data_IF_760316880039
#
_entry.id   IF_760316880039
#
_cell.length_a   1.000
_cell.length_b   1.000
_cell.length_c   1.000
_cell.angle_alpha   90.00
_cell.angle_beta   90.00
_cell.angle_gamma   90.00
#
_symmetry.space_group_name_H-M   'P 1'
#
loop_
_entity.id
_entity.type
_entity.pdbx_description
1 polymer ?
#
# COMPACT_ATOMS: atom_id res chain seq x y z
N UNK A 1 14.01 58.36 15.36
CA UNK A 1 13.63 57.11 14.05
C UNK A 1 14.20 55.97 15.06
N UNK A 2 13.10 55.46 15.30
CA UNK A 2 13.33 54.16 16.58
C UNK A 2 12.04 53.28 15.79
N UNK A 3 12.18 52.00 14.88
CA UNK A 3 11.49 50.92 14.41
C UNK A 3 11.06 50.47 15.71
N UNK A 4 9.46 50.27 15.57
CA UNK A 4 8.82 49.37 16.15
C UNK A 4 8.58 47.94 15.49
N UNK A 5 9.57 47.01 15.86
CA UNK A 5 9.00 45.28 15.57
C UNK A 5 7.62 45.26 16.30
N UNK A 6 6.94 44.97 15.27
CA UNK A 6 5.58 44.48 15.63
C UNK A 6 5.65 42.73 16.28
N UNK A 7 5.33 42.27 17.17
CA UNK A 7 5.59 41.10 17.62
C UNK A 7 4.38 40.64 17.16
N UNK A 8 4.73 39.30 16.59
CA UNK A 8 3.73 38.65 15.78
C UNK A 8 2.95 37.67 17.14
N UNK A 9 1.71 37.45 17.22
CA UNK A 9 0.79 37.16 17.98
C UNK A 9 0.99 35.32 17.02
N UNK A 10 2.47 34.75 18.15
CA UNK A 10 1.63 33.34 18.77
C UNK A 10 1.15 32.28 18.17
N UNK A 11 2.04 32.15 16.94
CA UNK A 11 2.00 30.39 16.39
C UNK A 11 1.82 29.48 17.58
N UNK A 12 2.69 29.78 18.92
CA UNK A 12 2.48 28.64 19.98
C UNK A 12 0.84 28.59 20.77
N UNK A 13 0.71 29.34 20.28
CA UNK A 13 -1.39 28.84 20.80
C UNK A 13 -2.19 27.77 20.10
N UNK A 14 -1.43 27.83 18.76
CA UNK A 14 -2.21 26.73 18.17
C UNK A 14 -1.47 25.45 18.14
N UNK A 15 -0.60 25.60 18.69
CA UNK A 15 0.04 23.63 18.91
C UNK A 15 0.35 23.18 20.43
N UNK A 16 0.15 24.23 21.21
CA UNK A 16 0.35 24.20 22.58
C UNK A 16 -1.15 23.71 24.17
N UNK A 17 -2.35 24.38 23.16
CA UNK A 17 -3.10 24.84 24.06
C UNK A 17 -4.46 23.63 24.03
N UNK A 18 -5.21 23.59 23.36
CA UNK A 18 -6.37 22.71 23.16
C UNK A 18 -6.48 21.59 22.55
N UNK A 19 -5.10 21.12 21.93
CA UNK A 19 -4.98 19.96 21.66
C UNK A 19 -4.52 18.59 23.04
N UNK A 20 -3.87 19.46 23.83
CA UNK A 20 -3.84 18.29 24.92
C UNK A 20 -4.77 18.32 26.11
N UNK A 21 -5.81 19.50 25.95
CA UNK A 21 -6.33 19.71 27.12
C UNK A 21 -7.91 18.51 26.32
N UNK A 22 -8.26 18.41 25.29
CA UNK A 22 -9.29 17.49 24.45
C UNK A 22 -8.63 16.03 24.56
N UNK A 23 -7.18 15.94 24.06
CA UNK A 23 -6.94 14.85 24.32
C UNK A 23 -7.03 14.12 25.51
N UNK A 24 -6.39 14.32 26.69
CA UNK A 24 -7.02 13.95 27.81
C UNK A 24 -7.93 13.63 28.36
N UNK A 25 -9.24 15.00 28.26
CA UNK A 25 -10.42 14.45 28.79
C UNK A 25 -10.59 13.62 28.10
N UNK A 26 -10.54 13.03 26.62
CA UNK A 26 -11.49 12.19 26.03
C UNK A 26 -10.87 10.93 25.77
N UNK A 27 -9.00 10.49 26.38
CA UNK A 27 -8.54 9.63 26.50
C UNK A 27 -8.88 8.57 27.95
N UNK A 28 -9.65 9.59 28.73
CA UNK A 28 -9.65 9.14 30.21
C UNK A 28 -11.34 8.18 30.33
N UNK A 29 -11.95 8.11 29.34
CA UNK A 29 -13.12 7.13 29.24
C UNK A 29 -12.94 6.47 28.57
N UNK A 30 -12.90 4.93 29.33
CA UNK A 30 -12.31 3.59 28.43
C UNK A 30 -14.50 3.05 28.23
N UNK A 31 -14.60 3.45 26.75
CA UNK A 31 -15.27 2.67 25.88
C UNK A 31 -14.83 1.44 25.70
N UNK A 32 -15.01 0.08 26.36
CA UNK A 32 -14.69 -0.92 26.08
C UNK A 32 -15.11 -1.84 24.61
N UNK A 33 -16.88 -0.34 24.73
CA UNK A 33 -17.70 -1.26 23.62
C UNK A 33 -16.92 -0.51 22.26
N UNK A 34 -16.27 0.81 22.18
CA UNK A 34 -15.67 1.24 21.06
C UNK A 34 -14.40 0.38 20.68
N UNK A 35 -13.63 0.00 21.89
CA UNK A 35 -12.34 -0.86 21.62
C UNK A 35 -12.36 -1.88 20.90
N UNK A 36 -13.23 -2.97 21.65
CA UNK A 36 -13.92 -4.11 21.30
C UNK A 36 -14.61 -4.30 19.86
N UNK A 37 -14.81 -3.36 19.49
CA UNK A 37 -16.09 -3.09 17.68
C UNK A 37 -14.45 -2.90 16.98
N UNK A 38 -14.15 -1.76 17.04
CA UNK A 38 -12.39 -1.46 16.20
C UNK A 38 -11.44 -2.91 16.25
N UNK A 39 -11.10 -3.40 17.53
CA UNK A 39 -10.21 -4.50 17.14
C UNK A 39 -11.21 -5.60 16.11
N UNK A 40 -12.51 -6.10 16.57
CA UNK A 40 -13.45 -6.76 15.24
C UNK A 40 -13.05 -5.91 14.02
N UNK A 41 -13.24 -5.08 13.98
CA UNK A 41 -13.65 -4.34 12.49
C UNK A 41 -12.30 -4.51 11.69
N UNK A 42 -10.97 -4.20 12.44
CA UNK A 42 -9.90 -3.56 12.07
C UNK A 42 -8.81 -5.26 12.05
N UNK A 43 -9.17 -6.00 12.68
CA UNK A 43 -8.46 -7.39 12.81
C UNK A 43 -9.06 -8.73 12.40
N UNK A 44 -10.34 -8.56 13.10
CA UNK A 44 -11.55 -9.43 12.30
C UNK A 44 -12.13 -9.66 10.91
N UNK A 45 -11.86 -8.48 10.24
CA UNK A 45 -12.34 -8.44 9.05
C UNK A 45 -11.31 -8.47 7.96
N UNK A 46 -10.33 -7.46 8.30
CA UNK A 46 -9.26 -7.12 7.02
C UNK A 46 -8.17 -8.29 7.12
N UNK A 47 -7.79 -9.02 8.23
CA UNK A 47 -6.96 -9.76 7.83
C UNK A 47 -7.59 -10.96 7.77
N UNK A 48 -8.42 -11.64 7.55
CA UNK A 48 -9.53 -13.11 6.97
C UNK A 48 -9.75 -12.27 5.68
N UNK A 49 -9.92 -11.02 5.49
CA UNK A 49 -10.21 -10.80 3.95
C UNK A 49 -8.74 -10.63 2.96
N UNK A 50 -8.03 -10.28 3.37
CA UNK A 50 -6.61 -10.51 3.23
C UNK A 50 -5.94 -11.78 2.40
N UNK A 51 -6.15 -12.31 3.78
CA UNK A 51 -6.01 -13.77 3.72
C UNK A 51 -6.27 -14.43 2.09
N UNK A 52 -8.12 -14.13 2.34
CA UNK A 52 -8.71 -14.80 0.72
C UNK A 52 -8.24 -14.09 -0.10
N UNK A 53 -7.87 -12.67 -0.22
CA UNK A 53 -7.61 -12.09 -1.51
C UNK A 53 -6.15 -13.00 -2.11
N UNK A 54 -4.87 -13.46 -0.78
CA UNK A 54 -3.65 -13.90 -1.70
C UNK A 54 -4.13 -15.60 -1.75
N UNK A 55 -5.07 -15.96 -1.04
CA UNK A 55 -5.40 -17.56 -1.18
C UNK A 55 -5.94 -17.95 -2.75
N UNK A 56 -6.80 -16.78 -3.59
CA UNK A 56 -7.33 -16.45 -4.46
C UNK A 56 -6.15 -16.49 -5.37
N UNK A 57 -5.53 -15.10 -5.05
CA UNK A 57 -4.66 -14.65 -5.54
C UNK A 57 -3.34 -15.77 -6.34
N UNK A 58 -3.14 -16.54 -5.32
CA UNK A 58 -2.19 -17.51 -5.42
C UNK A 58 -2.24 -19.00 -6.49
N UNK A 59 -3.97 -19.05 -6.54
CA UNK A 59 -4.84 -20.04 -6.91
C UNK A 59 -4.88 -19.42 -8.57
N UNK A 60 -4.70 -18.07 -8.52
CA UNK A 60 -5.66 -17.68 -10.45
C UNK A 60 -3.67 -18.14 -10.86
N UNK A 61 -2.42 -17.75 -9.91
CA UNK A 61 -1.29 -17.65 -10.57
C UNK A 61 -0.84 -19.32 -11.03
N UNK A 62 -1.17 -20.78 -10.08
CA UNK A 62 -1.24 -21.58 -10.62
C UNK A 62 -2.03 -22.19 -11.25
N UNK A 63 -3.23 -21.54 -11.80
CA UNK A 63 -4.04 -22.08 -13.05
C UNK A 63 -3.08 -21.32 -14.41
N UNK A 64 -2.83 -20.07 -14.39
CA UNK A 64 -2.03 -19.33 -15.01
C UNK A 64 -0.86 -20.16 -15.80
N UNK A 65 -0.28 -20.38 -14.59
CA UNK A 65 1.09 -21.35 -14.93
C UNK A 65 1.14 -22.71 -15.98
N UNK A 66 -0.42 -22.64 -16.33
CA UNK A 66 -0.61 -23.87 -17.22
C UNK A 66 -1.23 -23.26 -18.42
N UNK A 67 -1.28 -21.96 -18.88
CA UNK A 67 -1.80 -21.51 -20.30
C UNK A 67 -0.41 -20.67 -20.21
N UNK A 68 0.45 -19.69 -19.70
CA UNK A 68 0.66 -18.36 -19.98
C UNK A 68 2.00 -19.27 -20.30
N UNK A 69 3.47 -17.93 -20.77
CA UNK A 69 4.41 -18.85 -21.47
C UNK A 69 5.36 -18.49 -19.79
N UNK A 70 6.71 -19.00 -20.19
CA UNK A 70 7.23 -19.06 -18.66
C UNK A 70 7.84 -17.71 -18.12
N UNK A 71 8.15 -16.73 -19.14
CA UNK A 71 8.38 -15.35 -19.44
C UNK A 71 7.55 -14.03 -18.47
N UNK A 72 6.13 -14.71 -18.92
CA UNK A 72 4.67 -13.96 -18.66
C UNK A 72 4.87 -14.59 -17.05
N UNK A 73 4.84 -15.66 -17.18
CA UNK A 73 4.26 -16.54 -15.52
C UNK A 73 5.10 -15.84 -14.51
N UNK A 74 6.80 -15.77 -15.07
CA UNK A 74 7.52 -14.50 -13.95
C UNK A 74 7.46 -13.33 -14.03
N UNK A 75 6.96 -12.74 -14.28
CA UNK A 75 6.50 -11.44 -14.45
C UNK A 75 4.81 -11.11 -13.44
N UNK A 76 4.55 -12.27 -13.61
CA UNK A 76 3.34 -12.22 -12.65
C UNK A 76 3.73 -12.29 -11.46
N UNK A 77 4.49 -13.85 -11.44
CA UNK A 77 4.36 -14.15 -9.85
C UNK A 77 5.22 -13.24 -9.11
N UNK A 78 6.45 -12.20 -9.89
CA UNK A 78 6.89 -11.09 -9.26
C UNK A 78 6.03 -9.79 -9.20
N UNK A 79 5.14 -9.69 -9.83
CA UNK A 79 4.02 -8.80 -9.21
C UNK A 79 3.28 -8.96 -7.97
N UNK A 80 3.19 -9.87 -7.64
CA UNK A 80 1.85 -10.94 -7.11
C UNK A 80 2.76 -10.61 -5.57
N UNK A 81 4.11 -11.20 -5.43
CA UNK A 81 4.87 -11.07 -4.47
C UNK A 81 5.13 -9.66 -3.89
N UNK A 82 5.58 -8.45 -5.13
CA UNK A 82 5.29 -7.56 -4.55
C UNK A 82 4.03 -6.75 -4.15
N UNK A 83 2.70 -7.16 -4.30
CA UNK A 83 1.51 -6.74 -3.66
C UNK A 83 1.25 -7.23 -2.83
N UNK A 84 1.70 -8.46 -2.16
CA UNK A 84 1.89 -9.52 -0.84
C UNK A 84 2.74 -8.27 -0.16
N UNK A 85 3.91 -8.03 -0.36
CA UNK A 85 4.90 -7.34 0.55
C UNK A 85 3.98 -5.82 0.86
N UNK A 86 3.61 -4.62 -0.59
CA UNK A 86 3.00 -3.94 -0.38
C UNK A 86 1.70 -3.76 1.04
N UNK A 87 1.08 -4.94 1.21
CA UNK A 87 0.20 -5.13 2.23
C UNK A 87 0.58 -5.80 3.48
N UNK A 88 1.79 -6.10 3.37
CA UNK A 88 2.21 -6.21 4.34
C UNK A 88 2.93 -5.07 5.42
N UNK A 89 3.32 -4.08 4.29
CA UNK A 89 3.75 -3.02 4.75
C UNK A 89 2.71 -2.32 5.70
N UNK A 90 1.40 -2.01 5.75
CA UNK A 90 0.34 -1.49 6.35
C UNK A 90 -0.03 -2.45 7.72
N UNK A 91 0.13 -3.26 7.80
CA UNK A 91 0.14 -4.13 8.59
C UNK A 91 1.39 -3.75 9.71
N UNK A 92 2.72 -3.34 9.22
CA UNK A 92 3.44 -2.83 10.33
C UNK A 92 3.55 -2.04 10.36
N UNK A 93 3.35 -0.81 9.81
CA UNK A 93 3.49 0.78 10.25
C UNK A 93 2.16 1.20 10.48
N UNK A 94 0.86 0.04 10.69
CA UNK A 94 -0.45 0.99 11.02
C UNK A 94 -1.00 -0.32 12.38
N UNK A 95 -1.00 -1.52 12.00
CA UNK A 95 -1.78 -2.39 12.92
C UNK A 95 -0.58 -2.56 13.97
N UNK A 96 0.38 -2.38 14.05
CA UNK A 96 1.39 -3.02 14.97
C UNK A 96 1.64 -1.97 16.03
N UNK A 97 1.63 -0.69 15.48
CA UNK A 97 1.44 0.84 16.27
C UNK A 97 -0.10 0.95 16.93
N UNK A 98 -1.22 0.51 16.26
CA UNK A 98 -2.34 0.58 16.48
C UNK A 98 -2.33 0.04 18.13
N UNK A 99 -2.10 -1.61 17.92
CA UNK A 99 -2.07 -2.51 18.75
C UNK A 99 -1.30 -2.26 20.66
N UNK A 100 -0.25 -1.64 19.88
CA UNK A 100 0.67 -0.98 20.69
C UNK A 100 -0.40 0.33 21.83
N UNK A 101 -0.76 1.17 21.31
CA UNK A 101 -1.22 2.21 21.65
C UNK A 101 -2.53 1.77 22.69
N UNK A 102 -3.52 1.23 22.00
CA UNK A 102 -4.60 0.31 22.35
C UNK A 102 -4.33 -0.25 23.88
N UNK A 103 -3.12 -0.99 23.48
CA UNK A 103 -2.57 -2.02 25.30
C UNK A 103 -2.36 -0.63 26.03
N UNK A 104 -1.44 0.15 25.43
CA UNK A 104 -1.07 1.28 26.72
C UNK A 104 -2.33 1.79 27.60
N UNK A 105 -3.63 2.04 26.49
CA UNK A 105 -4.54 2.84 27.19
C UNK A 105 -5.27 1.80 28.10
N UNK A 106 -5.56 0.49 27.48
CA UNK A 106 -6.04 -0.36 28.60
C UNK A 106 -5.06 -0.64 29.56
N UNK A 107 -3.87 0.00 29.94
CA UNK A 107 -2.84 -0.65 31.03
C UNK A 107 -2.75 0.68 31.47
N UNK A 108 -3.23 1.83 31.22
CA UNK A 108 -3.43 3.06 31.92
C UNK A 108 -2.22 4.08 32.03
N UNK A 109 -1.50 3.24 30.83
CA UNK A 109 0.22 4.52 30.83
C UNK A 109 -0.26 5.89 30.32
N UNK A 110 -0.06 7.06 31.25
CA UNK A 110 -0.30 8.19 30.64
C UNK A 110 0.74 8.84 29.51
N UNK A 111 1.78 8.23 29.30
CA UNK A 111 2.78 8.72 28.29
C UNK A 111 2.44 8.47 27.22
N UNK A 112 1.37 8.32 26.89
CA UNK A 112 0.62 7.83 25.01
C UNK A 112 0.94 9.17 24.17
N UNK A 113 1.19 10.12 24.29
CA UNK A 113 1.41 11.59 23.86
C UNK A 113 3.00 11.07 23.10
N UNK A 114 3.92 10.36 23.62
CA UNK A 114 5.10 10.15 22.76
C UNK A 114 4.92 9.14 22.05
N UNK A 115 4.44 8.53 22.13
CA UNK A 115 4.11 7.02 21.50
C UNK A 115 3.13 7.87 19.76
N UNK A 116 2.24 8.20 20.70
CA UNK A 116 1.06 8.85 19.54
C UNK A 116 1.97 9.55 18.28
N UNK A 117 2.79 10.66 18.42
CA UNK A 117 4.21 11.04 17.46
C UNK A 117 4.57 9.69 16.62
N UNK A 118 5.28 9.07 17.54
CA UNK A 118 5.98 7.63 16.50
C UNK A 118 5.18 7.20 15.19
N UNK A 119 3.65 7.04 15.86
CA UNK A 119 2.70 6.14 15.06
C UNK A 119 2.40 7.41 13.50
N UNK A 120 2.51 8.54 13.87
CA UNK A 120 2.46 9.58 12.40
C UNK A 120 3.61 9.52 11.68
N UNK A 121 4.67 9.30 12.30
CA UNK A 121 6.12 9.26 12.01
C UNK A 121 6.16 7.72 11.13
N UNK A 122 5.31 6.91 11.56
CA UNK A 122 5.20 5.18 11.07
C UNK A 122 4.58 4.93 9.70
N UNK A 123 3.28 5.94 9.99
CA UNK A 123 2.19 5.81 9.12
C UNK A 123 2.44 6.52 7.78
N UNK A 124 3.65 7.75 8.20
CA UNK A 124 4.10 8.71 7.01
C UNK A 124 4.62 7.67 6.27
N UNK A 125 5.93 7.11 7.00
CA UNK A 125 6.92 6.28 6.06
C UNK A 125 6.06 5.27 5.03
N UNK A 126 4.84 4.74 5.33
CA UNK A 126 4.13 3.84 4.80
C UNK A 126 4.18 3.61 3.22
N UNK A 127 4.37 5.31 2.99
CA UNK A 127 3.92 5.61 1.32
C UNK A 127 5.18 5.47 0.79
N UNK A 128 6.40 5.98 1.26
CA UNK A 128 7.64 5.76 0.86
C UNK A 128 8.24 4.65 0.85
N UNK A 129 7.67 3.56 2.01
CA UNK A 129 8.11 2.02 1.52
C UNK A 129 7.13 1.32 1.01
N UNK A 130 5.60 1.43 0.28
CA UNK A 130 5.03 0.90 -0.71
C UNK A 130 6.10 1.42 -1.86
N UNK A 131 6.77 2.79 -2.29
CA UNK A 131 7.17 2.90 -3.63
C UNK A 131 8.23 2.46 -3.78
N UNK A 132 9.15 2.03 -2.61
CA UNK A 132 10.63 1.82 -2.37
C UNK A 132 10.03 -0.39 -2.95
N UNK A 133 9.29 -0.41 -2.49
CA UNK A 133 8.83 -1.91 -2.70
C UNK A 133 8.63 -2.16 -4.29
N UNK A 134 7.56 -0.97 -4.94
CA UNK A 134 7.99 -1.12 -6.00
C UNK A 134 8.70 -1.36 -7.09
N UNK A 135 9.75 -0.37 -6.69
CA UNK A 135 10.68 0.36 -7.18
C UNK A 135 11.81 -1.33 -7.21
N UNK A 136 11.98 -2.04 -5.80
CA UNK A 136 12.72 -3.02 -5.84
C UNK A 136 11.89 -4.08 -6.47
N UNK A 137 11.02 -4.30 -6.62
CA UNK A 137 10.44 -5.59 -7.57
C UNK A 137 9.62 -5.62 -8.65
N UNK A 138 9.51 -4.36 -8.91
CA UNK A 138 9.01 -4.04 -10.67
C UNK A 138 9.72 -3.88 -11.37
N UNK A 139 10.35 -4.21 -12.46
CA UNK A 139 11.54 -4.17 -13.70
C UNK A 139 10.79 -2.80 -14.47
N UNK A 140 9.85 -2.73 -14.82
CA UNK A 140 8.91 -1.94 -15.53
C UNK A 140 9.21 -0.31 -14.53
N UNK A 141 8.89 -0.32 -13.15
CA UNK A 141 8.40 0.70 -12.45
C UNK A 141 10.09 1.69 -12.51
N UNK A 142 11.32 0.69 -12.12
CA UNK A 142 12.78 1.27 -12.41
C UNK A 142 13.16 1.52 -14.17
N UNK A 143 12.79 0.73 -14.81
CA UNK A 143 12.86 1.15 -16.39
C UNK A 143 12.31 2.64 -16.07
N UNK A 144 10.92 3.01 -15.89
CA UNK A 144 10.27 4.22 -16.30
C UNK A 144 11.04 5.49 -15.39
N UNK A 145 11.81 5.00 -14.30
CA UNK A 145 12.51 6.22 -13.34
C UNK A 145 13.64 6.51 -14.35
N UNK A 146 14.22 5.17 -14.82
CA UNK A 146 16.02 5.53 -15.28
C UNK A 146 15.58 6.28 -16.31
N UNK A 147 14.55 6.01 -17.03
CA UNK A 147 14.39 7.05 -18.30
C UNK A 147 13.77 8.32 -18.14
N UNK A 148 13.11 8.43 -17.53
CA UNK A 148 12.35 9.72 -17.18
C UNK A 148 13.13 10.72 -16.73
N UNK A 149 13.76 10.15 -15.48
CA UNK A 149 14.34 10.91 -14.21
C UNK A 149 15.47 10.78 -14.76
N UNK A 150 16.69 9.97 -14.82
CA UNK A 150 17.99 9.95 -14.96
C UNK A 150 18.61 10.02 -16.42
N UNK A 151 17.66 10.32 -17.03
CA UNK A 151 18.39 10.01 -18.43
C UNK A 151 19.27 8.91 -19.44
N UNK A 152 19.28 8.01 -18.53
CA UNK A 152 19.84 6.47 -18.67
C UNK A 152 19.19 5.72 -19.85
N UNK A 153 19.95 5.66 -20.91
CA UNK A 153 19.89 5.21 -21.90
C UNK A 153 19.90 3.59 -21.57
N UNK A 154 19.00 2.89 -20.97
CA UNK A 154 18.99 1.51 -20.55
C UNK A 154 18.61 0.44 -21.93
N UNK A 155 19.64 -0.81 -22.05
CA UNK A 155 20.13 -1.51 -23.22
C UNK A 155 18.71 -2.27 -23.48
N UNK A 156 18.30 -2.00 -24.99
CA UNK A 156 17.58 -1.90 -25.66
C UNK A 156 16.56 -3.35 -26.23
N UNK A 157 17.19 -4.12 -24.81
CA UNK A 157 16.55 -5.76 -25.01
C UNK A 157 15.18 -5.64 -24.19
N UNK A 158 14.67 -4.52 -23.63
CA UNK A 158 13.02 -4.69 -22.71
C UNK A 158 12.14 -4.19 -23.34
N UNK A 159 12.51 -2.95 -24.20
CA UNK A 159 11.94 -2.45 -25.31
C UNK A 159 11.00 -3.35 -25.92
N UNK A 160 12.03 -4.34 -26.76
CA UNK A 160 11.77 -5.52 -27.67
C UNK A 160 10.78 -6.77 -26.74
N UNK A 161 10.88 -7.12 -25.79
CA UNK A 161 10.10 -8.13 -24.92
C UNK A 161 9.02 -7.36 -24.73
N UNK A 162 8.69 -6.33 -24.08
CA UNK A 162 7.22 -5.92 -23.62
C UNK A 162 6.55 -5.47 -25.01
N UNK A 163 7.39 -4.81 -26.40
CA UNK A 163 6.47 -4.97 -27.63
C UNK A 163 6.28 -6.38 -28.25
N UNK A 164 7.14 -7.58 -28.33
CA UNK A 164 6.48 -8.70 -28.41
C UNK A 164 5.29 -9.47 -27.63
N UNK A 165 5.37 -9.03 -26.27
CA UNK A 165 4.23 -9.31 -25.54
C UNK A 165 2.97 -8.75 -25.67
N UNK A 166 2.90 -7.61 -25.95
CA UNK A 166 1.95 -6.86 -26.79
C UNK A 166 1.35 -6.84 -27.92
N UNK A 167 2.32 -7.56 -28.58
CA UNK A 167 2.14 -8.08 -30.06
C UNK A 167 1.28 -9.15 -29.97
N UNK A 168 1.76 -10.01 -29.11
CA UNK A 168 1.73 -11.50 -28.74
C UNK A 168 -0.10 -11.94 -28.26
N UNK A 169 -0.47 -10.99 -27.18
CA UNK A 169 -1.49 -10.63 -26.64
C UNK A 169 -2.86 -10.11 -27.67
N UNK A 170 -2.12 -9.61 -28.50
CA UNK A 170 -3.26 -8.70 -29.67
C UNK A 170 -3.54 -9.48 -30.75
N UNK A 171 -2.63 -10.40 -30.94
CA UNK A 171 -2.84 -11.68 -31.74
C UNK A 171 -3.63 -13.07 -30.98
N UNK A 172 -3.32 -13.13 -30.14
CA UNK A 172 -4.75 -14.08 -29.04
C UNK A 172 -5.99 -13.27 -28.99
N UNK A 173 -6.22 -11.85 -28.71
CA UNK A 173 -6.84 -11.60 -28.67
C UNK A 173 -8.05 -11.26 -30.10
N UNK A 174 -7.13 -11.44 -31.22
CA UNK A 174 -7.95 -11.25 -32.55
C UNK A 174 -8.42 -12.52 -32.95
N UNK A 175 -7.72 -14.15 -32.23
CA UNK A 175 -7.89 -15.38 -32.10
C UNK A 175 -9.44 -15.70 -31.66
N UNK A 176 -9.59 -15.33 -30.55
CA UNK A 176 -10.63 -15.61 -29.60
C UNK A 176 -11.72 -14.83 -30.39
N UNK A 177 -11.50 -13.24 -31.01
CA UNK A 177 -12.81 -12.80 -31.46
C UNK A 177 -12.99 -13.20 -32.58
N UNK A 178 -12.00 -14.20 -33.50
CA UNK A 178 -12.33 -14.88 -34.67
C UNK A 178 -13.22 -16.19 -34.42
N UNK A 179 -12.34 -16.76 -33.28
CA UNK A 179 -13.55 -18.02 -32.88
C UNK A 179 -14.66 -17.81 -32.80
N UNK A 180 -15.27 -16.65 -31.64
CA UNK A 180 -16.27 -16.50 -31.05
C UNK A 180 -17.46 -16.09 -32.75
N UNK A 181 -16.85 -15.43 -33.69
CA UNK A 181 -17.56 -14.74 -34.90
C UNK A 181 -18.06 -15.92 -35.59
N UNK A 182 -17.07 -16.82 -35.42
CA UNK A 182 -17.12 -18.20 -36.15
C UNK A 182 -18.48 -19.06 -35.29
N UNK A 183 -18.19 -19.15 -34.44
CA UNK A 183 -19.44 -19.93 -33.39
C UNK A 183 -20.64 -19.18 -33.82
N UNK A 184 -20.68 -18.02 -33.76
CA UNK A 184 -22.25 -17.03 -33.43
C UNK A 184 -22.71 -17.15 -35.31
N UNK A 185 -21.82 -17.15 -36.35
CA UNK A 185 -22.35 -17.11 -37.88
C UNK A 185 -22.53 -18.11 -38.67
N UNK A 186 -22.59 -19.82 -37.55
CA UNK A 186 -23.30 -20.89 -37.86
C UNK A 186 -24.57 -21.57 -37.05
N UNK A 187 -24.96 -20.14 -36.26
CA UNK A 187 -26.47 -20.41 -35.53
C UNK A 187 -27.55 -19.77 -36.37
#
# INVERSE_FOLDING_TARGET
MEGKMKEWPTIRRFVGGTGCAVVHNTVSQPYPQLYNLSIVLLFGLTLPYIWYLVSIGRQNLQDEKKTISIEAYKVHHETFNCIIAQICIPIVCFMIPYLVIQILIFVGIENVFVLSHVMVILTSLHSAANTIIMLAFIPAYRHGIYHDILHIEMPSYFHSDQKRMYKAAERKLKEAKNSVKAKVGMA
#
